data_IF_107628662929
#
_entry.id   IF_107628662929
#
_cell.length_a   1.000
_cell.length_b   1.000
_cell.length_c   1.000
_cell.angle_alpha   90.00
_cell.angle_beta   90.00
_cell.angle_gamma   90.00
#
_symmetry.space_group_name_H-M   'P 1'
#
loop_
_entity.id
_entity.type
_entity.pdbx_description
1 polymer ?
#
# COMPACT_ATOMS: atom_id res chain seq x y z
N UNK A 1 -9.01 -2.11 5.22
CA UNK A 1 -8.40 -1.89 6.44
C UNK A 1 -8.54 -0.41 6.05
N UNK A 2 -7.76 0.47 7.24
CA UNK A 2 -7.64 2.16 6.72
C UNK A 2 -6.90 2.46 6.18
N UNK A 3 -6.68 3.30 5.22
CA UNK A 3 -6.23 3.74 4.29
C UNK A 3 -4.38 4.18 4.91
N UNK A 4 -4.39 4.95 5.92
CA UNK A 4 -2.94 5.08 6.41
C UNK A 4 -2.30 3.46 6.90
N UNK A 5 -3.54 2.87 7.73
CA UNK A 5 -2.40 1.40 7.86
C UNK A 5 -1.92 0.59 6.89
N UNK A 6 -2.22 0.64 6.01
CA UNK A 6 -1.96 0.07 4.46
C UNK A 6 -0.20 0.89 4.03
N UNK A 7 -0.61 1.73 4.30
CA UNK A 7 0.61 2.71 3.92
C UNK A 7 1.87 2.89 5.01
N UNK A 8 1.60 2.66 6.38
CA UNK A 8 2.63 2.36 7.23
C UNK A 8 2.92 0.66 7.38
N UNK A 9 2.02 -0.03 6.86
CA UNK A 9 2.38 -1.58 6.83
C UNK A 9 3.18 -2.00 5.53
N UNK A 10 2.73 -1.04 4.34
CA UNK A 10 3.55 -1.46 2.90
C UNK A 10 5.22 -0.17 3.35
N UNK A 11 5.46 0.33 4.05
CA UNK A 11 6.45 1.17 4.60
C UNK A 11 6.98 0.45 5.57
N UNK A 12 6.70 -0.34 6.30
CA UNK A 12 7.38 -1.34 7.16
C UNK A 12 7.92 -2.96 6.15
N UNK A 13 7.16 -3.08 5.55
CA UNK A 13 7.13 -4.46 4.88
C UNK A 13 8.23 -3.98 3.53
N UNK A 14 8.23 -2.60 2.72
CA UNK A 14 8.77 -2.37 1.53
C UNK A 14 10.60 -2.27 2.15
N UNK A 15 10.16 -1.23 3.43
CA UNK A 15 12.08 -1.36 4.10
C UNK A 15 12.51 -2.52 4.06
N UNK A 16 12.08 -3.52 4.45
CA UNK A 16 12.25 -4.91 5.13
C UNK A 16 12.65 -5.52 4.26
N UNK A 17 11.84 -5.34 2.70
CA UNK A 17 12.26 -6.08 1.37
C UNK A 17 13.25 -6.11 0.71
N UNK A 18 13.56 -4.10 0.91
CA UNK A 18 14.50 -3.77 0.02
C UNK A 18 15.42 -3.74 0.87
N UNK A 19 15.97 -4.00 1.98
CA UNK A 19 17.09 -4.70 2.76
C UNK A 19 17.28 -5.74 3.10
N UNK A 20 17.00 -6.81 2.10
CA UNK A 20 16.87 -8.23 1.85
C UNK A 20 17.67 -8.02 0.05
N UNK A 21 18.92 -8.89 0.05
CA UNK A 21 19.68 -8.49 -1.38
C UNK A 21 18.59 -9.36 -2.60
N UNK A 22 17.73 -10.16 -1.83
CA UNK A 22 16.43 -11.10 -2.73
C UNK A 22 15.56 -10.33 -2.94
N UNK A 23 15.14 -9.03 -2.70
CA UNK A 23 14.06 -8.43 -3.11
C UNK A 23 14.23 -7.67 -4.77
N UNK A 24 13.59 -8.05 -5.68
CA UNK A 24 13.75 -7.60 -7.13
C UNK A 24 13.55 -5.89 -6.94
N UNK A 25 14.25 -5.36 -7.84
CA UNK A 25 14.34 -3.94 -8.39
C UNK A 25 13.31 -3.36 -8.10
N UNK A 26 12.15 -4.26 -8.46
CA UNK A 26 11.01 -3.27 -8.18
C UNK A 26 10.04 -3.40 -7.33
N UNK A 27 10.57 -4.04 -6.25
CA UNK A 27 10.11 -3.56 -4.45
C UNK A 27 10.92 -2.35 -4.30
N UNK A 28 11.96 -2.48 -4.34
CA UNK A 28 12.85 -1.53 -4.51
C UNK A 28 12.74 0.19 -4.68
N UNK A 29 12.55 0.16 -6.09
CA UNK A 29 11.78 0.62 -6.98
C UNK A 29 10.33 2.41 -6.36
N UNK A 30 9.49 0.56 -5.84
CA UNK A 30 8.05 0.87 -5.35
C UNK A 30 8.40 1.67 -4.22
N UNK A 31 9.19 0.92 -3.18
CA UNK A 31 9.40 1.69 -1.86
C UNK A 31 10.01 3.43 -1.68
N UNK A 32 11.26 3.34 -3.09
CA UNK A 32 11.49 4.26 -2.97
C UNK A 32 10.42 5.31 -3.21
N UNK A 33 9.44 5.09 -4.64
CA UNK A 33 8.73 6.11 -4.91
C UNK A 33 7.40 6.17 -3.82
N UNK A 34 7.41 4.98 -2.90
CA UNK A 34 6.32 5.56 -1.87
C UNK A 34 7.32 6.68 -1.19
N UNK A 35 8.20 6.37 -0.35
CA UNK A 35 9.03 7.43 0.23
C UNK A 35 9.15 9.14 -0.09
N UNK A 36 9.28 8.64 -1.49
CA UNK A 36 9.40 10.49 -1.70
C UNK A 36 7.98 11.16 -2.10
N UNK A 37 6.85 10.42 -2.63
CA UNK A 37 5.41 10.40 -2.46
C UNK A 37 5.65 11.22 -1.15
N UNK A 38 5.27 10.82 0.10
CA UNK A 38 5.08 10.93 1.31
C UNK A 38 6.01 12.18 2.04
N UNK A 39 7.48 12.21 1.25
CA UNK A 39 8.21 13.21 1.53
C UNK A 39 7.88 14.34 0.87
N UNK A 40 7.44 14.56 -0.29
CA UNK A 40 6.83 15.01 -1.03
C UNK A 40 5.45 16.27 -0.58
N UNK A 41 4.62 14.92 0.58
CA UNK A 41 3.65 15.53 0.96
C UNK A 41 3.94 16.38 2.51
N UNK A 42 5.12 15.64 2.92
CA UNK A 42 5.58 16.40 4.17
C UNK A 42 5.64 18.20 4.41
N UNK A 43 6.79 18.05 2.90
CA UNK A 43 7.01 19.42 2.31
C UNK A 43 6.20 20.55 1.71
N UNK A 44 5.14 19.32 1.23
CA UNK A 44 3.82 20.44 0.40
C UNK A 44 2.93 21.35 1.87
N UNK A 45 2.93 20.49 2.60
CA UNK A 45 1.91 20.76 4.61
C UNK A 45 3.26 21.45 5.30
N UNK A 46 4.32 21.83 4.97
CA UNK A 46 5.13 22.24 5.81
C UNK A 46 5.76 22.13 7.18
N UNK A 47 5.94 20.46 6.84
CA UNK A 47 6.35 19.45 8.01
C UNK A 47 7.62 18.81 7.34
N UNK A 48 8.53 19.66 6.59
CA UNK A 48 9.76 18.72 6.36
C UNK A 48 10.39 17.71 7.52
N UNK A 49 10.63 18.41 8.83
CA UNK A 49 11.13 17.80 10.05
C UNK A 49 10.15 16.90 10.46
N UNK A 50 9.07 16.74 9.85
CA UNK A 50 8.30 15.36 10.62
C UNK A 50 8.49 14.18 9.36
N UNK A 51 9.11 14.39 8.32
CA UNK A 51 9.32 13.65 7.91
C UNK A 51 10.30 12.17 8.39
N UNK A 52 10.89 12.54 9.14
CA UNK A 52 11.60 11.91 9.99
C UNK A 52 11.30 10.76 10.83
N UNK A 53 9.83 10.88 10.76
CA UNK A 53 9.59 9.87 11.21
C UNK A 53 9.17 8.68 11.00
N UNK A 54 9.15 8.57 9.33
CA UNK A 54 9.71 7.59 8.58
C UNK A 54 10.47 6.57 8.60
N UNK A 55 12.04 7.15 8.77
CA UNK A 55 13.12 6.62 9.23
C UNK A 55 13.11 6.02 10.37
N UNK A 56 12.15 6.78 11.73
CA UNK A 56 12.19 6.19 13.16
C UNK A 56 11.53 4.82 13.24
N UNK A 57 10.33 4.65 11.82
CA UNK A 57 9.59 3.64 11.82
C UNK A 57 10.46 2.59 11.22
N UNK A 58 11.15 2.57 10.30
CA UNK A 58 12.05 1.84 9.78
C UNK A 58 13.12 1.11 10.74
N UNK A 59 13.34 2.11 11.83
CA UNK A 59 14.31 1.46 12.82
C UNK A 59 13.81 0.96 13.63
N UNK A 60 12.52 0.82 13.88
CA UNK A 60 11.55 0.66 15.30
C UNK A 60 10.10 0.32 14.95
N UNK A 61 10.06 -0.67 13.62
CA UNK A 61 9.04 -1.50 12.79
C UNK A 61 7.92 -1.70 14.13
N UNK A 62 8.37 -2.72 14.92
CA UNK A 62 7.74 -3.01 16.38
C UNK A 62 7.21 -2.06 16.95
N UNK A 63 7.52 -1.03 17.55
CA UNK A 63 7.21 0.08 18.33
C UNK A 63 5.84 0.82 17.97
N UNK A 64 5.10 0.51 19.09
CA UNK A 64 3.37 0.56 19.44
C UNK A 64 3.55 2.71 18.94
N UNK A 65 4.28 3.20 19.94
CA UNK A 65 4.58 4.25 19.76
C UNK A 65 4.90 5.07 18.90
N UNK A 66 6.02 4.55 17.88
CA UNK A 66 6.43 4.77 16.93
C UNK A 66 5.09 4.56 16.02
N UNK A 67 4.86 3.97 15.49
CA UNK A 67 3.80 3.80 14.79
C UNK A 67 2.45 4.50 14.83
N UNK A 68 2.17 4.69 15.75
CA UNK A 68 0.95 5.93 16.41
C UNK A 68 1.17 7.07 16.15
N UNK A 69 2.20 7.57 16.54
CA UNK A 69 2.65 8.84 15.80
C UNK A 69 3.34 9.32 14.52
N UNK A 70 3.14 7.95 13.71
CA UNK A 70 3.67 8.26 12.05
C UNK A 70 2.38 7.77 11.51
N UNK A 71 0.84 7.21 12.35
CA UNK A 71 -0.14 7.52 11.45
C UNK A 71 -0.56 8.91 11.61
N UNK A 72 -0.68 9.51 13.06
CA UNK A 72 -1.18 10.67 13.22
C UNK A 72 -0.50 11.63 12.51
N UNK A 73 0.92 11.93 11.56
CA UNK A 73 1.51 12.74 11.18
C UNK A 73 1.01 12.28 9.70
N UNK A 74 0.65 10.92 9.37
CA UNK A 74 0.62 10.84 8.08
C UNK A 74 -0.99 11.13 7.55
N UNK A 75 -1.71 10.95 8.81
CA UNK A 75 -2.82 11.53 8.81
C UNK A 75 -3.11 13.49 8.62
N UNK A 76 -2.16 14.10 9.26
CA UNK A 76 -1.99 15.45 9.21
C UNK A 76 -1.83 15.89 8.03
N UNK A 77 -0.86 14.86 7.27
CA UNK A 77 -0.70 15.71 6.25
C UNK A 77 -1.05 14.92 4.84
N UNK A 78 -2.13 14.43 4.84
CA UNK A 78 -3.66 13.58 4.13
C UNK A 78 -2.71 12.85 2.78
N UNK A 79 -1.71 11.99 3.79
CA UNK A 79 -1.30 10.87 2.38
C UNK A 79 -2.49 10.32 2.59
N UNK A 80 -3.49 9.48 3.35
CA UNK A 80 -4.74 8.66 2.93
C UNK A 80 -5.28 9.61 1.81
N UNK A 81 -5.21 10.56 1.82
CA UNK A 81 -6.46 11.17 0.31
C UNK A 81 -5.54 11.14 -0.93
N UNK A 82 -4.29 11.11 -1.08
CA UNK A 82 -3.00 10.86 -1.92
C UNK A 82 -3.71 9.48 -3.08
N UNK A 83 -3.83 9.57 -3.84
CA UNK A 83 -3.80 8.50 -4.58
C UNK A 83 -2.57 7.77 -5.03
N UNK A 84 -1.69 8.58 -5.55
CA UNK A 84 -0.29 7.94 -6.09
C UNK A 84 0.09 7.11 -4.57
N UNK A 85 0.09 8.09 -3.24
CA UNK A 85 0.77 7.64 -1.97
C UNK A 85 0.06 5.87 -1.96
N UNK A 86 -1.24 5.60 -1.92
CA UNK A 86 -2.08 4.70 -1.62
C UNK A 86 -1.92 3.45 -2.70
N UNK A 87 -1.57 3.89 -4.23
CA UNK A 87 -1.01 2.85 -5.44
C UNK A 87 0.20 2.26 -5.38
N UNK A 88 0.88 3.33 -4.55
CA UNK A 88 2.40 3.11 -3.99
C UNK A 88 2.31 1.94 -3.26
N UNK A 89 1.73 2.22 -2.30
CA UNK A 89 1.42 1.31 -1.03
C UNK A 89 0.88 0.17 -1.69
N UNK A 90 -0.04 0.04 -2.17
CA UNK A 90 -0.71 -1.56 -2.06
C UNK A 90 0.32 -1.78 -3.74
N UNK A 91 0.96 -1.20 -4.57
CA UNK A 91 2.22 -2.40 -5.19
C UNK A 91 3.13 -2.57 -4.32
N UNK A 92 3.89 -2.33 -3.26
CA UNK A 92 4.63 -2.83 -2.26
C UNK A 92 3.85 -4.36 -1.86
N UNK A 93 2.62 -4.57 -0.98
CA UNK A 93 1.99 -5.16 -0.67
C UNK A 93 1.40 -5.91 -1.17
N UNK A 94 1.40 -6.13 -2.94
CA UNK A 94 0.76 -6.59 -3.75
C UNK A 94 1.97 -7.72 -4.53
N UNK A 95 3.34 -7.32 -3.92
CA UNK A 95 4.86 -8.36 -4.24
C UNK A 95 5.23 -8.97 -3.06
N UNK A 96 4.66 -8.09 -1.73
CA UNK A 96 5.26 -8.55 -0.32
C UNK A 96 4.05 -9.89 0.12
N UNK A 97 3.34 -9.58 -0.06
CA UNK A 97 1.80 -10.68 0.40
C UNK A 97 0.83 -10.51 -1.03
N UNK A 98 0.89 -11.40 -2.32
CA UNK A 98 0.68 -11.32 -3.10
C UNK A 98 -0.97 -12.22 -2.83
N UNK A 99 -0.51 -13.01 -1.43
CA UNK A 99 -2.09 -14.25 -1.50
C UNK A 99 -3.00 -12.90 -0.62
N UNK A 100 -2.20 -12.32 0.15
CA UNK A 100 -3.46 -11.30 1.03
C UNK A 100 -3.73 -10.32 0.21
N UNK A 101 -3.18 -9.87 -0.66
CA UNK A 101 -3.59 -8.69 -2.02
C UNK A 101 -4.79 -9.16 -2.94
N UNK A 102 -4.53 -11.00 -3.10
CA UNK A 102 -5.69 -11.66 -3.61
C UNK A 102 -6.94 -11.61 -3.01
N UNK A 103 -6.88 -11.51 -1.61
CA UNK A 103 -7.78 -12.20 -0.44
C UNK A 103 -8.57 -10.64 -0.58
N UNK A 104 -8.30 -9.37 -1.13
CA UNK A 104 -8.91 -8.06 -0.72
C UNK A 104 -8.00 -7.38 0.36
N UNK A 105 -7.22 -8.27 1.36
CA UNK A 105 -6.87 -7.86 2.57
C UNK A 105 -6.41 -6.36 2.98
N UNK A 106 -5.82 -5.73 1.35
CA UNK A 106 -5.17 -4.43 1.42
C UNK A 106 -6.12 -3.27 0.95
N UNK A 107 -7.03 -4.03 0.60
CA UNK A 107 -8.43 -3.32 -0.51
C UNK A 107 -8.49 -2.01 0.48
N UNK A 108 -8.54 -0.92 0.16
CA UNK A 108 -8.37 0.46 0.97
C UNK A 108 -10.12 0.69 0.04
N UNK A 109 -11.07 1.13 0.62
CA UNK A 109 -12.67 1.75 0.53
C UNK A 109 -12.53 2.68 -0.47
N UNK A 110 -11.14 3.31 -1.27
CA UNK A 110 -11.30 4.47 -2.23
C UNK A 110 -12.16 4.17 -2.83
N UNK A 111 -13.16 4.56 -3.22
CA UNK A 111 -14.10 4.84 -4.39
C UNK A 111 -13.23 5.85 -5.74
N UNK A 112 -12.76 5.03 -6.19
CA UNK A 112 -12.29 5.52 -7.70
C UNK A 112 -13.32 5.28 -8.46
N UNK A 113 -13.79 6.14 -8.75
CA UNK A 113 -14.71 6.49 -10.14
C UNK A 113 -13.77 6.83 -11.21
N UNK A 114 -13.26 5.57 -11.44
CA UNK A 114 -12.77 5.82 -12.99
C UNK A 114 -11.09 5.76 -12.77
N UNK A 115 -10.80 4.46 -12.79
CA UNK A 115 -9.91 3.47 -13.27
C UNK A 115 -9.80 2.16 -12.60
N UNK A 116 -10.58 1.26 -12.80
CA UNK A 116 -10.26 -0.15 -12.47
C UNK A 116 -8.90 -0.99 -12.53
N UNK A 117 -8.01 -0.19 -12.07
CA UNK A 117 -6.77 -1.00 -12.02
C UNK A 117 -7.19 -2.73 -11.80
N UNK A 118 -7.05 -3.36 -12.39
CA UNK A 118 -7.58 -4.58 -12.54
C UNK A 118 -6.49 -5.20 -11.44
N UNK A 119 -7.74 -5.78 -10.64
CA UNK A 119 -7.18 -7.14 -9.93
C UNK A 119 -7.80 -8.11 -10.77
N UNK A 120 -6.65 -8.60 -11.79
CA UNK A 120 -6.03 -9.41 -12.64
C UNK A 120 -5.64 -10.29 -10.76
N UNK A 121 -6.81 -10.73 -10.49
CA UNK A 121 -7.22 -11.69 -9.86
C UNK A 121 -7.54 -12.97 -11.01
N UNK A 122 -6.79 -13.72 -11.26
CA UNK A 122 -7.21 -14.95 -12.19
C UNK A 122 -7.43 -15.63 -11.17
N UNK A 123 -8.70 -16.00 -10.93
CA UNK A 123 -10.05 -16.39 -10.22
C UNK A 123 -9.29 -17.53 -11.23
N UNK A 124 -8.91 -18.80 -11.47
CA UNK A 124 -8.69 -19.86 -11.69
C UNK A 124 -10.41 -20.51 -10.93
N UNK A 125 -11.47 -20.33 -11.14
CA UNK A 125 -12.59 -20.33 -10.86
C UNK A 125 -12.49 -20.99 -11.83
N UNK A 126 -13.06 -22.57 -12.10
CA UNK A 126 -13.83 -22.77 -13.28
C UNK A 126 -14.91 -22.24 -13.74
N UNK A 127 -14.82 -21.45 -14.83
CA UNK A 127 -16.91 -21.33 -15.00
C UNK A 127 -17.29 -22.01 -15.39
N UNK A 128 -18.13 -23.29 -15.03
CA UNK A 128 -18.69 -24.00 -15.16
C UNK A 128 -20.09 -23.06 -15.60
N UNK A 129 -20.23 -23.23 -16.62
CA UNK A 129 -21.84 -22.51 -17.18
C UNK A 129 -22.41 -23.96 -18.01
N UNK A 130 -23.17 -24.11 -16.44
CA UNK A 130 -24.04 -25.22 -17.31
C UNK A 130 -24.89 -25.09 -18.19
N UNK A 131 -25.83 -26.35 -18.87
CA UNK A 131 -26.00 -26.00 -20.75
C UNK A 131 -27.08 -25.58 -20.33
N UNK A 132 -27.90 -24.42 -21.32
CA UNK A 132 -28.68 -23.58 -21.36
C UNK A 132 -29.79 -24.42 -21.98
N UNK A 133 -30.49 -25.38 -21.06
CA UNK A 133 -32.22 -25.72 -21.79
C UNK A 133 -32.84 -24.53 -22.06
N UNK A 134 -32.84 -24.01 -23.05
CA UNK A 134 -34.04 -23.19 -23.55
C UNK A 134 -35.67 -24.11 -24.07
N UNK A 135 -36.28 -23.60 -22.83
CA UNK A 135 -37.76 -24.35 -22.85
C UNK A 135 -38.63 -23.38 -24.09
N UNK A 136 -39.49 -24.20 -24.65
CA UNK A 136 -40.92 -23.81 -24.90
C UNK A 136 -40.66 -23.33 -26.55
#
# INVERSE_FOLDING_TARGET
MEPISVIIAALGAGAIAAAKDTAGTAVKDAYQTLKTLIKKKFVEQGKEDDSNIVDKHEKKPDSAAVKELLKEELSDVGVDQDEKILKAAEEIMKKEDPEGFKEGKYNTNVTVQGDVFGVAGTNAGTVNIGPVTKGK
#
